data_IF_285969961788
#
_entry.id   IF_285969961788
#
_cell.length_a   1.000
_cell.length_b   1.000
_cell.length_c   1.000
_cell.angle_alpha   90.00
_cell.angle_beta   90.00
_cell.angle_gamma   90.00
#
_symmetry.space_group_name_H-M   'P 1'
#
loop_
_entity.id
_entity.type
_entity.pdbx_description
1 polymer ?
#
# COMPACT_ATOMS: atom_id res chain seq x y z
N UNK A 1 59.73 22.05 26.54
CA UNK A 1 59.50 20.51 26.41
C UNK A 1 57.81 20.19 25.96
N UNK A 2 57.60 19.88 24.96
CA UNK A 2 56.48 19.98 24.29
C UNK A 2 55.44 18.19 24.99
N UNK A 3 54.03 18.78 24.82
CA UNK A 3 52.95 17.39 25.28
C UNK A 3 52.65 16.40 23.93
N UNK A 4 52.95 15.22 23.73
CA UNK A 4 52.27 14.06 23.48
C UNK A 4 51.46 14.49 22.28
N UNK A 5 51.85 14.06 21.09
CA UNK A 5 51.30 13.18 20.22
C UNK A 5 50.27 11.93 20.41
N UNK A 6 49.06 12.43 21.14
CA UNK A 6 48.13 11.06 20.47
C UNK A 6 47.74 10.38 19.54
N UNK A 7 48.55 9.07 19.21
CA UNK A 7 47.74 8.53 17.51
C UNK A 7 46.50 8.42 18.04
N UNK A 8 45.57 8.75 17.54
CA UNK A 8 44.35 7.89 17.13
C UNK A 8 43.87 6.84 16.10
N UNK A 9 44.52 5.92 16.57
CA UNK A 9 44.09 4.92 15.76
C UNK A 9 42.92 4.91 15.33
N UNK A 10 42.65 5.37 14.01
CA UNK A 10 40.99 4.87 13.29
C UNK A 10 41.28 3.88 12.93
N UNK A 11 40.57 3.07 13.92
CA UNK A 11 39.89 1.53 13.19
C UNK A 11 39.31 1.88 12.06
N UNK A 12 40.00 1.05 10.90
CA UNK A 12 39.47 0.74 9.05
C UNK A 12 38.38 -0.05 9.75
N UNK A 13 36.87 0.40 9.75
CA UNK A 13 35.89 -0.60 9.64
C UNK A 13 36.24 -1.41 8.11
N UNK A 14 36.00 -2.77 8.42
CA UNK A 14 36.21 -3.32 7.27
C UNK A 14 35.46 -3.13 6.20
N UNK A 15 35.66 -2.82 5.07
CA UNK A 15 35.47 -2.88 3.50
C UNK A 15 34.26 -3.43 3.23
N UNK A 16 32.84 -3.33 3.64
CA UNK A 16 32.06 -4.48 3.41
C UNK A 16 32.10 -5.03 2.32
N UNK A 17 32.06 -6.18 2.29
CA UNK A 17 31.87 -7.11 0.87
C UNK A 17 30.10 -6.97 0.18
N UNK A 18 29.89 -6.99 -0.85
CA UNK A 18 28.56 -7.35 -1.23
C UNK A 18 27.94 -8.56 -0.87
N UNK A 19 28.32 -9.95 -1.13
CA UNK A 19 28.24 -11.03 -0.87
C UNK A 19 27.81 -10.81 1.17
N UNK A 20 28.62 -10.31 1.97
CA UNK A 20 28.70 -10.16 3.11
C UNK A 20 27.50 -8.81 3.44
N UNK A 21 26.97 -8.10 2.35
CA UNK A 21 25.73 -7.44 3.03
C UNK A 21 24.67 -7.96 2.82
N UNK A 22 24.46 -8.62 1.50
CA UNK A 22 23.50 -9.45 0.99
C UNK A 22 23.22 -10.59 2.32
N UNK A 23 24.14 -11.25 2.88
CA UNK A 23 24.36 -12.12 4.08
C UNK A 23 23.18 -11.56 5.04
N UNK A 24 23.58 -10.25 5.32
CA UNK A 24 23.63 -9.50 6.31
C UNK A 24 21.72 -8.88 6.55
N UNK A 25 21.34 -8.48 4.96
CA UNK A 25 20.06 -8.63 4.88
C UNK A 25 19.30 -9.35 4.71
N UNK A 26 19.88 -10.84 4.02
CA UNK A 26 18.75 -11.53 4.69
C UNK A 26 18.71 -12.26 5.93
N UNK A 27 19.59 -12.59 6.60
CA UNK A 27 19.49 -12.77 7.71
C UNK A 27 19.01 -12.08 8.79
N UNK A 28 18.94 -10.68 9.16
CA UNK A 28 18.47 -10.00 9.51
C UNK A 28 17.91 -8.62 9.29
N UNK A 29 18.50 -8.07 8.22
CA UNK A 29 17.24 -6.84 7.71
C UNK A 29 15.78 -7.26 7.18
N UNK A 30 15.71 -8.23 6.09
CA UNK A 30 14.32 -8.73 6.03
C UNK A 30 13.49 -9.29 7.19
N UNK A 31 14.31 -9.56 8.57
CA UNK A 31 13.26 -9.96 9.35
C UNK A 31 12.99 -8.80 10.46
N UNK A 32 13.69 -7.63 9.91
CA UNK A 32 12.94 -6.03 9.97
C UNK A 32 12.30 -5.44 9.71
N UNK A 33 12.39 -5.61 8.56
CA UNK A 33 11.41 -4.73 7.43
C UNK A 33 9.91 -4.98 8.21
N UNK A 34 9.28 -6.02 8.09
CA UNK A 34 7.87 -6.43 8.53
C UNK A 34 7.34 -5.12 9.78
N UNK A 35 8.48 -5.05 10.79
CA UNK A 35 8.06 -3.93 11.82
C UNK A 35 7.86 -2.57 11.29
N UNK A 36 8.30 -1.92 9.70
CA UNK A 36 8.09 -1.14 9.01
C UNK A 36 7.16 -0.84 8.14
N UNK A 37 6.24 -1.80 8.41
CA UNK A 37 5.47 -2.12 6.99
C UNK A 37 5.35 -2.75 6.12
N UNK A 38 6.89 -3.15 5.75
CA UNK A 38 7.48 -3.15 4.74
C UNK A 38 7.80 -4.88 4.18
N UNK A 39 7.05 -5.33 3.37
CA UNK A 39 6.61 -6.59 3.43
C UNK A 39 7.60 -7.70 1.81
N UNK A 40 8.51 -7.62 2.06
CA UNK A 40 9.06 -8.19 0.78
C UNK A 40 8.79 -9.65 0.68
N UNK A 41 7.97 -10.21 -0.47
CA UNK A 41 7.20 -10.88 -0.52
C UNK A 41 7.31 -11.57 -1.87
N UNK A 42 6.59 -12.77 -2.65
CA UNK A 42 6.07 -12.77 -3.91
C UNK A 42 5.71 -12.16 -4.28
N UNK A 43 5.74 -11.58 -5.67
CA UNK A 43 4.62 -10.69 -6.59
C UNK A 43 3.73 -11.08 -6.78
N UNK A 44 3.10 -12.05 -6.72
CA UNK A 44 1.74 -12.40 -6.33
C UNK A 44 1.03 -12.03 -4.68
N UNK A 45 1.69 -12.27 -3.98
CA UNK A 45 1.28 -12.04 -2.90
C UNK A 45 0.19 -11.03 -2.67
N UNK A 46 -1.24 -11.50 -1.74
CA UNK A 46 -1.76 -10.38 -0.93
C UNK A 46 -1.38 -9.47 -0.23
N UNK A 47 -0.25 -10.16 0.49
CA UNK A 47 0.72 -8.72 1.48
C UNK A 47 1.02 -7.29 0.75
N UNK A 48 1.29 -7.07 -0.19
CA UNK A 48 1.29 -6.08 -1.35
C UNK A 48 -0.05 -5.25 -0.84
N UNK A 49 -1.02 -5.93 -0.42
CA UNK A 49 -2.23 -4.98 -0.69
C UNK A 49 -3.42 -5.29 0.80
N UNK A 50 -1.84 -5.48 1.92
CA UNK A 50 -2.52 -5.72 3.76
C UNK A 50 -3.43 -7.12 3.98
N UNK A 51 -2.85 -7.87 2.52
CA UNK A 51 -3.73 -9.04 3.03
C UNK A 51 -4.99 -8.93 2.17
N UNK A 52 -5.75 -7.57 1.26
CA UNK A 52 -6.56 -8.32 1.00
C UNK A 52 -6.13 -9.11 -0.12
N UNK A 53 -7.85 -10.30 -0.16
CA UNK A 53 -7.75 -10.88 -1.17
C UNK A 53 -8.87 -11.01 -2.21
N UNK A 54 -10.02 -9.73 -1.55
CA UNK A 54 -11.00 -9.89 -2.44
C UNK A 54 -10.56 -8.63 -3.69
N UNK A 55 -10.69 -8.90 -4.85
CA UNK A 55 -10.51 -8.27 -5.80
C UNK A 55 -10.97 -6.72 -6.31
N UNK A 56 -12.66 -6.07 -5.32
CA UNK A 56 -13.38 -5.42 -5.19
C UNK A 56 -12.57 -4.37 -4.07
N UNK A 57 -11.80 -5.30 -3.05
CA UNK A 57 -11.32 -4.65 -1.95
C UNK A 57 -9.78 -4.22 -2.64
N UNK A 58 -9.06 -5.05 -3.36
CA UNK A 58 -7.72 -5.06 -3.70
C UNK A 58 -7.96 -3.45 -4.91
N UNK A 59 -8.81 -3.40 -6.03
CA UNK A 59 -9.33 -2.35 -6.68
C UNK A 59 -9.49 -1.00 -5.59
N UNK A 60 -10.19 -0.89 -5.09
CA UNK A 60 -10.57 0.12 -3.88
C UNK A 60 -9.62 1.41 -3.42
N UNK A 61 -8.81 -0.54 -3.09
CA UNK A 61 -7.68 -0.06 -2.55
C UNK A 61 -6.33 0.47 -3.09
N UNK A 62 -6.28 0.10 -4.49
CA UNK A 62 -5.23 0.52 -5.89
C UNK A 62 -5.96 2.14 -5.92
N UNK A 63 -7.13 2.66 -5.90
CA UNK A 63 -7.52 3.88 -6.11
C UNK A 63 -6.92 4.64 -4.97
N UNK A 64 -7.10 4.48 -3.77
CA UNK A 64 -7.14 4.97 -2.79
C UNK A 64 -5.70 5.34 -2.74
N UNK A 65 -4.96 4.30 -2.74
CA UNK A 65 -3.49 4.67 -2.20
C UNK A 65 -2.57 5.80 -3.29
N UNK A 66 -3.07 5.74 -4.39
CA UNK A 66 -2.78 7.07 -5.08
C UNK A 66 -1.93 8.41 -4.70
N UNK A 67 -1.10 8.94 -4.66
CA UNK A 67 -0.43 10.03 -3.55
C UNK A 67 -0.33 9.96 -2.52
N UNK A 68 -1.07 9.18 -1.52
CA UNK A 68 -0.96 8.93 -0.01
C UNK A 68 -0.22 7.70 0.47
N UNK A 69 -0.13 8.06 1.65
CA UNK A 69 0.69 6.86 2.84
C UNK A 69 -0.40 6.06 2.96
N UNK A 70 -0.01 4.63 2.90
CA UNK A 70 -0.60 3.07 3.15
C UNK A 70 -1.34 3.38 4.58
N UNK A 71 -0.49 3.62 5.71
CA UNK A 71 -1.09 3.78 6.54
C UNK A 71 -3.13 5.01 6.63
N UNK A 72 -2.92 5.97 5.30
CA UNK A 72 -4.34 6.40 5.50
C UNK A 72 -4.92 5.94 4.59
N UNK A 73 -4.66 4.46 3.78
CA UNK A 73 -5.46 3.65 2.75
C UNK A 73 -6.10 3.21 3.83
N UNK A 74 -5.18 2.49 4.70
CA UNK A 74 -5.63 1.31 6.04
C UNK A 74 -6.93 1.33 7.09
N UNK A 75 -6.45 3.36 7.35
CA UNK A 75 -7.94 4.05 8.29
C UNK A 75 -9.04 4.53 7.37
N UNK A 76 -8.46 4.75 5.91
CA UNK A 76 -9.96 5.01 4.76
C UNK A 76 -10.40 3.59 4.90
N UNK A 77 -9.73 2.51 4.47
CA UNK A 77 -10.45 1.30 4.17
C UNK A 77 -11.59 0.64 5.08
N UNK A 78 -10.68 0.62 6.54
CA UNK A 78 -11.41 0.55 7.69
C UNK A 78 -12.84 0.91 7.78
N UNK A 79 -12.79 2.29 7.61
CA UNK A 79 -13.93 3.10 8.09
C UNK A 79 -15.05 2.88 6.61
N UNK A 80 -14.45 2.55 5.39
CA UNK A 80 -15.27 1.96 4.48
C UNK A 80 -16.08 0.63 5.04
N UNK A 81 -15.67 -0.28 5.34
CA UNK A 81 -15.74 -1.67 5.82
C UNK A 81 -17.05 -1.59 7.12
N UNK A 82 -16.58 -0.85 8.01
CA UNK A 82 -17.50 -0.55 8.95
C UNK A 82 -18.96 0.54 8.48
N UNK A 83 -19.03 1.02 7.25
CA UNK A 83 -19.89 1.54 6.81
C UNK A 83 -20.87 0.90 5.88
N UNK A 84 -20.21 -0.55 5.63
CA UNK A 84 -20.36 -1.13 4.35
C UNK A 84 -20.30 -0.87 2.84
N UNK A 85 -19.40 -0.19 3.03
CA UNK A 85 -18.93 0.74 1.32
C UNK A 85 -17.90 0.21 0.92
N UNK A 86 -17.68 -0.73 1.24
CA UNK A 86 -16.25 -1.79 0.84
C UNK A 86 -16.31 -2.59 -0.60
N UNK A 87 -17.75 -2.27 -1.74
CA UNK A 87 -17.69 -3.26 -2.56
C UNK A 87 -18.70 -2.29 -3.77
N UNK A 88 -18.18 -2.60 -4.94
CA UNK A 88 -18.78 -1.94 -5.93
C UNK A 88 -20.34 -1.38 -6.15
N UNK A 89 -21.16 -2.07 -5.73
CA UNK A 89 -22.34 -2.68 -5.42
C UNK A 89 -22.90 -1.66 -4.44
N UNK A 90 -21.99 -1.50 -3.39
CA UNK A 90 -22.26 -0.21 -2.11
C UNK A 90 -21.92 0.85 -2.73
N UNK A 91 -20.78 1.16 -3.27
CA UNK A 91 -20.01 2.15 -4.27
C UNK A 91 -21.14 2.82 -4.69
N UNK A 92 -21.36 2.03 -5.71
CA UNK A 92 -22.41 2.19 -7.07
C UNK A 92 -24.07 3.35 -6.51
N UNK A 93 -24.23 2.41 -5.19
CA UNK A 93 -25.51 3.06 -4.78
C UNK A 93 -24.99 3.86 -4.13
N UNK A 94 -24.31 4.53 -3.46
CA UNK A 94 -24.00 5.63 -2.52
C UNK A 94 -23.68 7.46 -3.10
N UNK A 95 -24.33 7.79 -2.30
CA UNK A 95 -24.18 9.06 -2.44
C UNK A 95 -22.59 9.64 -2.56
N UNK A 96 -22.15 10.51 -3.32
CA UNK A 96 -20.76 10.79 -3.46
C UNK A 96 -20.50 11.21 -2.41
N UNK A 97 -20.88 11.98 -1.12
CA UNK A 97 -20.81 12.91 -0.15
C UNK A 97 -20.68 11.85 0.82
N UNK A 98 -21.46 10.66 1.09
CA UNK A 98 -21.16 9.32 1.93
C UNK A 98 -19.90 8.64 1.56
N UNK A 99 -19.34 8.61 0.44
CA UNK A 99 -17.95 7.91 0.42
C UNK A 99 -16.71 9.14 0.68
N UNK A 100 -16.83 9.98 0.29
CA UNK A 100 -15.97 11.51 0.89
C UNK A 100 -15.96 11.33 2.02
N UNK A 101 -16.91 11.08 2.91
CA UNK A 101 -16.93 11.33 4.57
C UNK A 101 -15.62 9.80 5.08
N UNK A 102 -15.86 9.31 4.52
CA UNK A 102 -15.36 7.45 4.89
C UNK A 102 -13.85 7.68 4.59
N UNK A 103 -13.44 7.85 3.65
CA UNK A 103 -12.13 8.34 2.92
C UNK A 103 -11.32 10.08 2.92
N UNK A 104 -11.81 10.48 3.88
CA UNK A 104 -10.89 11.46 4.01
C UNK A 104 -9.57 11.42 3.99
N UNK A 105 -9.20 10.50 5.03
CA UNK A 105 -7.53 10.41 5.35
C UNK A 105 -6.82 10.60 4.37
N UNK A 106 -7.17 9.92 3.01
CA UNK A 106 -6.20 9.76 1.71
C UNK A 106 -5.96 10.87 1.13
N UNK A 107 -6.12 12.01 1.79
CA UNK A 107 -6.22 13.22 0.30
C UNK A 107 -7.06 13.37 -0.67
N UNK A 108 -7.19 14.38 -1.29
CA UNK A 108 -7.85 14.24 -2.68
C UNK A 108 -8.55 13.38 -3.17
N UNK A 109 -9.73 13.28 -2.21
CA UNK A 109 -10.64 12.36 -1.30
C UNK A 109 -11.93 12.52 -2.59
N UNK A 110 -11.64 13.70 -2.36
CA UNK A 110 -12.95 14.08 -4.08
C UNK A 110 -12.96 13.70 -5.24
N UNK A 111 -11.90 13.76 -5.84
CA UNK A 111 -11.20 12.93 -6.82
C UNK A 111 -11.53 11.23 -6.79
N UNK A 112 -10.82 10.76 -5.71
CA UNK A 112 -10.89 9.53 -5.45
C UNK A 112 -11.87 8.78 -5.54
N UNK A 113 -13.62 9.97 -4.82
CA UNK A 113 -14.29 9.20 -4.26
C UNK A 113 -15.17 9.03 -6.37
N UNK A 114 -14.49 10.32 -6.71
CA UNK A 114 -15.37 9.52 -8.98
C UNK A 114 -14.73 8.81 -8.93
N UNK A 115 -13.77 8.69 -8.75
CA UNK A 115 -12.68 7.31 -9.95
C UNK A 115 -13.47 5.66 -9.48
N UNK A 116 -13.49 6.19 -7.64
CA UNK A 116 -14.39 4.72 -7.31
C UNK A 116 -15.96 5.04 -7.63
N UNK A 117 -16.45 5.39 -7.95
CA UNK A 117 -17.84 5.68 -8.53
C UNK A 117 -17.60 4.48 -9.64
N UNK A 118 -16.97 5.64 -10.66
CA UNK A 118 -16.79 5.47 -12.11
C UNK A 118 -16.18 4.09 -12.57
N UNK A 119 -15.03 3.34 -11.84
CA UNK A 119 -14.73 2.12 -11.88
C UNK A 119 -15.67 1.07 -11.35
N UNK A 120 -16.31 1.08 -10.38
CA UNK A 120 -17.50 0.77 -9.88
C UNK A 120 -18.94 0.34 -11.02
N UNK A 121 -19.06 1.42 -11.98
CA UNK A 121 -19.69 1.40 -13.01
C UNK A 121 -19.37 0.57 -13.81
N UNK A 122 -18.43 0.78 -14.20
CA UNK A 122 -17.65 0.36 -15.58
C UNK A 122 -17.94 -1.14 -15.21
N UNK A 123 -17.73 -1.46 -14.12
CA UNK A 123 -17.13 -2.90 -13.68
C UNK A 123 -18.81 -3.90 -13.58
N UNK A 124 -19.63 -3.15 -12.88
CA UNK A 124 -20.90 -3.66 -13.00
C UNK A 124 -22.21 -3.62 -14.51
N UNK A 125 -21.32 -2.62 -14.70
CA UNK A 125 -22.22 -2.36 -16.70
C UNK A 125 -22.08 -3.86 -17.28
N UNK A 126 -20.08 -3.99 -17.08
CA UNK A 126 -20.26 -5.22 -17.92
C UNK A 126 -20.62 -6.33 -17.02
N UNK A 127 -21.11 -6.55 -16.08
CA UNK A 127 -21.49 -7.79 -15.86
C UNK A 127 -20.92 -8.49 -14.36
N UNK A 128 -19.40 -7.44 -13.58
CA UNK A 128 -18.41 -7.96 -13.15
C UNK A 128 -17.90 -8.35 -13.45
N UNK A 129 -16.44 -8.58 -12.44
CA UNK A 129 -14.51 -8.93 -12.55
C UNK A 129 -14.34 -9.57 -14.02
N UNK A 130 -15.32 -11.03 -14.13
CA UNK A 130 -15.40 -11.88 -15.27
C UNK A 130 -15.68 -11.58 -16.73
N UNK A 131 -16.45 -10.87 -16.85
CA UNK A 131 -16.72 -9.70 -17.95
C UNK A 131 -15.66 -9.03 -17.95
N UNK A 132 -15.31 -8.20 -17.44
CA UNK A 132 -14.82 -6.94 -17.59
C UNK A 132 -13.01 -6.92 -17.82
N UNK A 133 -12.62 -8.33 -17.26
CA UNK A 133 -11.14 -8.56 -17.83
C UNK A 133 -10.92 -9.15 -19.37
N UNK A 134 -12.02 -9.71 -19.83
CA UNK A 134 -12.20 -10.10 -21.11
C UNK A 134 -12.28 -8.88 -22.09
N UNK A 135 -12.76 -7.73 -21.55
CA UNK A 135 -13.09 -6.64 -21.83
C UNK A 135 -12.06 -5.75 -23.34
N UNK A 136 -12.05 -5.86 -24.22
CA UNK A 136 -11.11 -5.19 -25.07
C UNK A 136 -11.37 -3.49 -25.04
N UNK A 137 -10.14 -3.11 -24.61
CA UNK A 137 -10.31 -1.45 -24.83
C UNK A 137 -9.35 -1.03 -26.11
#
# INVERSE_FOLDING_TARGET
MQPSEGGVTRTQSPKLSLNHLLDVYQDKVLRLLPYFDWYPCDAYSPKWWGGLEDPEEVAIAAILVQQTRWENVKEAYKNLRAACLNSFATIKRSDLNAIKKYIKSVGMYAEKSKKLKELADVVLEAGGWEPFIKWNF
#
